data_IF_654685496892
#
_entry.id   IF_654685496892
#
_cell.length_a   1.000
_cell.length_b   1.000
_cell.length_c   1.000
_cell.angle_alpha   90.00
_cell.angle_beta   90.00
_cell.angle_gamma   90.00
#
_symmetry.space_group_name_H-M   'P 1'
#
loop_
_entity.id
_entity.type
_entity.pdbx_description
1 polymer ?
#
# COMPACT_ATOMS: atom_id res chain seq x y z
N UNK A 1 -6.73 -0.06 -6.92
CA UNK A 1 -6.79 0.34 -5.63
C UNK A 1 -8.51 1.31 -4.54
N UNK A 2 -9.32 1.11 -5.59
CA UNK A 2 -10.68 1.44 -5.41
C UNK A 2 -11.17 1.16 -4.09
N UNK A 3 -10.65 0.25 -3.50
CA UNK A 3 -11.78 -0.17 -2.14
C UNK A 3 -10.81 0.49 -1.23
N UNK A 4 -9.81 0.85 -1.06
CA UNK A 4 -9.10 1.69 -0.19
C UNK A 4 -9.19 2.87 -0.19
N UNK A 5 -10.48 3.50 1.33
CA UNK A 5 -10.10 5.38 1.29
C UNK A 5 -9.44 5.39 2.73
N UNK A 6 -8.38 5.96 2.55
CA UNK A 6 -7.87 6.53 3.50
C UNK A 6 -8.69 7.45 4.08
N UNK A 7 -9.41 7.67 5.62
CA UNK A 7 -9.95 8.75 6.49
C UNK A 7 -9.24 10.01 5.70
N UNK A 8 -9.97 10.93 5.34
CA UNK A 8 -9.48 12.31 4.91
C UNK A 8 -8.88 13.23 6.03
N UNK A 9 -8.33 13.17 6.46
CA UNK A 9 -7.75 14.55 7.22
C UNK A 9 -6.96 15.32 5.77
N UNK A 10 -7.00 16.67 5.59
CA UNK A 10 -6.60 17.14 5.12
C UNK A 10 -4.54 17.03 4.60
N UNK A 11 -4.38 16.81 6.37
CA UNK A 11 -2.84 16.51 6.51
C UNK A 11 -2.23 14.96 5.98
N UNK A 12 -2.99 14.22 5.61
CA UNK A 12 -2.55 12.78 5.29
C UNK A 12 -2.44 13.11 3.78
N UNK A 13 -2.96 13.69 2.87
CA UNK A 13 -3.16 14.12 1.68
C UNK A 13 -1.74 15.25 1.00
N UNK A 14 -1.75 15.59 2.18
CA UNK A 14 -0.28 16.70 1.04
C UNK A 14 0.74 15.69 2.01
N UNK A 15 1.07 14.96 3.21
CA UNK A 15 2.36 14.26 3.10
C UNK A 15 2.24 13.02 2.40
N UNK A 16 1.67 13.01 1.40
CA UNK A 16 1.55 11.63 0.55
C UNK A 16 1.69 10.22 1.67
N UNK A 17 0.84 10.30 2.57
CA UNK A 17 1.12 9.31 3.67
C UNK A 17 -0.37 8.55 3.94
N UNK A 18 -0.85 7.62 3.79
CA UNK A 18 -1.56 6.57 3.39
C UNK A 18 -1.67 5.63 5.17
N UNK A 19 -2.39 5.92 6.00
CA UNK A 19 -2.46 5.30 7.52
C UNK A 19 -3.48 4.14 7.11
N UNK A 20 -2.44 2.71 7.59
CA UNK A 20 -3.00 1.30 7.14
C UNK A 20 -3.27 0.93 5.98
N UNK A 21 -2.44 1.76 5.38
CA UNK A 21 -2.38 0.95 3.77
C UNK A 21 -1.91 -0.66 3.27
N UNK A 22 -1.05 -0.26 3.68
CA UNK A 22 -0.24 -2.02 3.82
C UNK A 22 -1.00 -2.68 4.39
N UNK A 23 -1.69 -2.44 5.66
CA UNK A 23 -2.65 -4.08 6.35
C UNK A 23 -4.09 -3.79 5.46
N UNK A 24 -4.62 -3.17 4.56
CA UNK A 24 -5.37 -2.83 4.22
C UNK A 24 -5.29 -4.04 2.51
N UNK A 25 -4.09 -3.69 2.58
CA UNK A 25 -3.45 -4.73 1.04
C UNK A 25 -3.56 -6.06 1.86
N UNK A 26 -2.50 -6.44 2.71
CA UNK A 26 -2.32 -7.66 3.25
C UNK A 26 -3.61 -8.33 3.24
N UNK A 27 -4.59 -7.77 3.98
CA UNK A 27 -5.87 -8.69 4.53
C UNK A 27 -6.26 -8.98 2.73
N UNK A 28 -6.33 -7.67 1.86
CA UNK A 28 -6.78 -8.12 0.24
C UNK A 28 -6.89 -9.20 -0.38
N UNK A 29 -5.34 -9.29 -0.09
CA UNK A 29 -4.20 -10.82 -0.53
C UNK A 29 -4.68 -11.37 0.14
N UNK A 30 -4.62 -11.96 1.04
CA UNK A 30 -5.46 -12.87 1.75
C UNK A 30 -6.83 -13.66 1.35
N UNK A 31 -7.60 -12.46 1.44
CA UNK A 31 -8.95 -12.52 0.71
C UNK A 31 -9.30 -12.67 -0.59
N UNK A 32 -8.55 -12.96 -1.73
CA UNK A 32 -8.66 -12.60 -2.74
C UNK A 32 -7.75 -14.08 -3.17
N UNK A 33 -6.75 -14.32 -2.75
CA UNK A 33 -5.69 -15.10 -2.77
C UNK A 33 -5.55 -16.41 -1.90
N UNK A 34 -5.90 -16.25 -0.81
CA UNK A 34 -5.97 -17.10 0.54
C UNK A 34 -4.52 -17.16 0.65
N UNK A 35 -3.39 -16.35 0.38
CA UNK A 35 -2.21 -16.44 0.81
C UNK A 35 -1.84 -15.28 1.74
N UNK A 36 -1.31 -15.68 2.84
CA UNK A 36 -0.77 -14.40 3.94
C UNK A 36 0.57 -13.90 3.40
N UNK A 37 0.62 -12.24 3.65
CA UNK A 37 1.32 -11.68 3.29
C UNK A 37 1.27 -10.46 3.92
N UNK A 38 2.20 -10.36 4.94
CA UNK A 38 2.62 -9.12 5.98
C UNK A 38 2.23 -7.41 5.73
N UNK A 39 1.91 -6.40 5.96
CA UNK A 39 2.08 -5.56 5.78
C UNK A 39 3.42 -4.93 5.61
N UNK A 40 4.61 -5.74 6.30
CA UNK A 40 5.74 -5.44 6.03
C UNK A 40 6.44 -5.63 4.72
N UNK A 41 6.13 -7.33 4.42
CA UNK A 41 6.19 -7.52 3.06
C UNK A 41 5.41 -6.89 2.02
N UNK A 42 4.13 -6.23 2.15
CA UNK A 42 3.71 -5.68 1.22
C UNK A 42 4.63 -4.38 0.75
N UNK A 43 4.70 -3.49 2.10
CA UNK A 43 5.62 -2.03 2.08
C UNK A 43 6.74 -2.06 1.06
N UNK A 44 7.63 -3.32 1.61
CA UNK A 44 8.98 -3.57 0.81
C UNK A 44 9.10 -3.79 -1.02
N UNK A 45 7.94 -4.86 -1.27
CA UNK A 45 7.30 -4.98 -2.38
C UNK A 45 7.23 -3.69 -3.25
N UNK A 46 6.07 -2.83 -2.31
CA UNK A 46 6.26 -1.64 -3.02
C UNK A 46 7.07 -0.85 -3.22
N UNK A 47 7.70 -0.51 -2.12
CA UNK A 47 8.99 0.38 -2.59
C UNK A 47 10.15 -0.34 -3.69
N UNK A 48 10.38 -1.51 -3.76
CA UNK A 48 10.66 -2.30 -4.99
C UNK A 48 10.15 -1.88 -5.95
N UNK A 49 9.16 -1.98 -5.87
CA UNK A 49 8.65 -1.37 -7.47
C UNK A 49 8.25 0.12 -7.96
N UNK A 50 8.72 0.41 -6.56
CA UNK A 50 9.14 2.27 -7.25
C UNK A 50 10.19 2.34 -7.77
N UNK A 51 11.44 1.83 -7.30
CA UNK A 51 12.49 2.02 -7.26
C UNK A 51 13.14 0.94 -8.89
N UNK A 52 12.55 -0.03 -8.67
CA UNK A 52 12.53 -0.50 -10.38
C UNK A 52 11.77 -0.13 -11.55
N UNK A 53 10.47 0.12 -11.31
CA UNK A 53 9.55 1.04 -12.60
C UNK A 53 9.51 2.45 -12.45
N UNK A 54 10.24 2.96 -11.49
CA UNK A 54 10.03 4.76 -11.25
C UNK A 54 11.57 4.79 -12.22
N UNK A 55 11.95 4.33 -13.23
CA UNK A 55 13.30 4.19 -14.12
C UNK A 55 13.29 5.96 -14.83
N UNK A 56 13.87 6.72 -14.34
CA UNK A 56 14.54 8.01 -14.86
C UNK A 56 13.14 8.97 -15.13
N UNK A 57 13.07 10.25 -14.18
CA UNK A 57 12.61 11.47 -14.59
C UNK A 57 14.05 12.12 -14.33
#
# INVERSE_FOLDING_TARGET
LDKYRPESSRSTRSLSRFPNRNRFISDYIYHVTGKRRTAKQVGSRLQQLRDTCGGKR
#
